data_IF_270826051013
#
_entry.id   IF_270826051013
#
_cell.length_a   1.000
_cell.length_b   1.000
_cell.length_c   1.000
_cell.angle_alpha   90.00
_cell.angle_beta   90.00
_cell.angle_gamma   90.00
#
_symmetry.space_group_name_H-M   'P 1'
#
loop_
_entity.id
_entity.type
_entity.pdbx_description
1 polymer ?
#
# COMPACT_ATOMS: atom_id res chain seq x y z
N UNK A 1 -17.33 56.39 -1.39
CA UNK A 1 -16.25 55.32 -0.66
C UNK A 1 -16.64 54.31 -1.39
N UNK A 2 -15.47 53.20 -1.05
CA UNK A 2 -15.84 52.01 -1.40
C UNK A 2 -16.72 51.29 -0.32
N UNK A 3 -17.78 50.09 -1.01
CA UNK A 3 -18.68 49.53 -0.39
C UNK A 3 -17.82 48.58 0.62
N UNK A 4 -18.21 48.27 1.74
CA UNK A 4 -17.53 47.54 2.80
C UNK A 4 -18.00 45.90 2.25
N UNK A 5 -16.99 44.69 1.94
CA UNK A 5 -17.54 43.69 1.33
C UNK A 5 -18.56 42.71 1.93
N UNK A 6 -19.19 42.23 1.51
CA UNK A 6 -20.03 41.00 2.33
C UNK A 6 -20.25 40.23 1.79
N UNK A 7 -20.16 39.07 3.07
CA UNK A 7 -20.39 37.39 2.89
C UNK A 7 -21.51 36.96 3.72
N UNK A 8 -20.90 35.51 3.84
CA UNK A 8 -22.17 34.69 4.35
C UNK A 8 -21.32 33.77 5.64
N UNK A 9 -19.76 33.53 5.41
CA UNK A 9 -19.16 32.98 6.44
C UNK A 9 -17.83 33.93 6.73
N UNK A 10 -17.68 33.57 8.09
CA UNK A 10 -16.64 34.28 8.64
C UNK A 10 -16.28 33.36 9.49
N UNK A 11 -15.05 33.71 9.96
CA UNK A 11 -13.97 33.10 10.94
C UNK A 11 -13.84 34.27 11.78
N UNK A 12 -13.53 34.61 13.01
CA UNK A 12 -13.00 35.25 14.29
C UNK A 12 -12.07 34.64 15.08
N UNK A 13 -11.06 35.01 14.82
CA UNK A 13 -9.86 34.21 15.65
C UNK A 13 -8.85 36.21 16.78
N UNK A 14 -9.22 35.12 17.91
CA UNK A 14 -8.60 36.12 19.05
C UNK A 14 -7.79 35.46 20.22
N UNK A 15 -6.63 35.82 20.24
CA UNK A 15 -6.06 35.56 22.07
C UNK A 15 -7.26 35.52 22.84
N UNK A 16 -6.94 34.43 24.31
CA UNK A 16 -7.97 34.57 25.15
C UNK A 16 -7.71 35.58 26.07
N UNK A 17 -6.61 35.97 26.24
CA UNK A 17 -5.79 37.52 26.77
C UNK A 17 -6.54 38.48 26.47
N UNK A 18 -6.92 38.87 25.08
CA UNK A 18 -7.20 39.54 24.49
C UNK A 18 -8.74 39.72 24.29
N UNK A 19 -9.51 38.85 24.49
CA UNK A 19 -10.79 38.93 24.37
C UNK A 19 -11.69 39.58 25.05
N UNK A 20 -12.60 40.62 24.25
CA UNK A 20 -13.20 41.45 24.99
C UNK A 20 -14.94 41.07 25.79
N UNK A 21 -14.95 40.19 25.19
CA UNK A 21 -16.32 39.49 25.79
C UNK A 21 -15.83 38.12 26.77
N UNK A 22 -16.55 37.79 27.41
CA UNK A 22 -16.34 36.48 28.78
C UNK A 22 -16.54 35.10 27.65
N UNK A 23 -15.67 34.01 27.98
CA UNK A 23 -16.07 33.50 27.01
C UNK A 23 -17.17 32.28 27.86
N UNK A 24 -17.77 32.37 28.51
CA UNK A 24 -19.07 32.25 28.92
C UNK A 24 -20.25 32.41 28.34
N UNK A 25 -19.91 34.07 28.08
CA UNK A 25 -21.26 34.57 27.51
C UNK A 25 -21.60 34.38 25.76
N UNK A 26 -20.18 33.88 25.21
CA UNK A 26 -19.77 33.56 23.74
C UNK A 26 -21.46 32.46 23.43
N UNK A 27 -21.63 31.70 23.76
CA UNK A 27 -22.70 31.23 23.39
C UNK A 27 -24.01 31.75 23.14
N UNK A 28 -23.97 32.48 24.56
CA UNK A 28 -25.04 33.47 24.53
C UNK A 28 -25.71 34.64 22.84
N UNK A 29 -24.66 35.19 23.28
CA UNK A 29 -23.88 36.11 21.57
C UNK A 29 -24.13 35.57 20.25
N UNK A 30 -23.69 34.01 20.41
CA UNK A 30 -23.42 33.72 18.93
C UNK A 30 -24.89 33.09 18.82
N UNK A 31 -25.84 32.84 19.91
CA UNK A 31 -27.46 32.55 19.43
C UNK A 31 -28.03 33.93 19.33
N UNK A 32 -27.48 35.08 19.69
CA UNK A 32 -28.51 36.56 19.68
C UNK A 32 -27.74 36.68 18.06
N UNK A 33 -26.89 36.35 17.67
CA UNK A 33 -25.77 36.92 16.40
C UNK A 33 -26.58 36.51 14.99
N UNK A 34 -27.74 35.89 15.01
CA UNK A 34 -28.65 35.53 13.50
C UNK A 34 -27.90 34.85 12.87
N UNK A 35 -26.91 34.38 13.27
CA UNK A 35 -25.85 33.38 12.24
C UNK A 35 -27.28 32.13 12.44
N UNK A 36 -26.90 31.40 11.10
CA UNK A 36 -27.78 29.54 10.97
C UNK A 36 -26.87 28.42 11.84
N UNK A 37 -25.62 28.74 11.88
CA UNK A 37 -24.58 27.65 11.68
C UNK A 37 -23.83 28.50 12.47
N UNK A 38 -23.33 27.96 13.70
CA UNK A 38 -22.19 28.63 14.76
C UNK A 38 -21.05 27.65 15.11
N UNK A 39 -19.87 27.57 15.43
CA UNK A 39 -18.91 26.67 16.08
C UNK A 39 -18.26 27.42 16.35
N UNK A 40 -17.80 27.39 18.16
CA UNK A 40 -16.22 27.22 18.33
C UNK A 40 -15.42 26.78 18.92
N UNK A 41 -13.93 27.03 19.13
CA UNK A 41 -13.36 25.80 19.94
C UNK A 41 -11.57 26.69 20.66
N UNK A 42 -11.42 26.04 21.57
CA UNK A 42 -10.43 26.64 22.54
C UNK A 42 -8.57 26.01 21.35
N UNK A 43 -7.89 26.54 21.15
CA UNK A 43 -7.08 26.22 20.90
C UNK A 43 -6.07 26.35 22.15
N UNK A 44 -5.47 25.30 23.21
CA UNK A 44 -4.59 25.59 24.19
C UNK A 44 -3.65 24.35 23.90
N UNK A 45 -3.81 23.71 22.87
CA UNK A 45 -2.92 22.44 22.89
C UNK A 45 -2.15 22.33 21.88
N UNK A 46 -1.70 23.24 20.89
CA UNK A 46 -0.76 23.92 20.22
C UNK A 46 -0.09 23.74 20.53
N UNK A 47 1.27 23.44 19.89
CA UNK A 47 2.66 23.56 20.14
C UNK A 47 3.17 25.10 20.40
N UNK A 48 3.83 25.57 21.24
CA UNK A 48 4.36 26.83 22.22
C UNK A 48 5.21 27.51 20.91
N UNK A 49 5.47 26.97 19.81
CA UNK A 49 6.27 27.90 18.85
C UNK A 49 5.95 27.24 17.71
N UNK A 50 5.31 28.16 16.40
CA UNK A 50 5.26 27.38 14.85
C UNK A 50 6.70 26.94 14.60
N UNK A 51 6.67 26.86 13.06
CA UNK A 51 8.35 26.22 12.65
C UNK A 51 9.40 27.96 12.38
N UNK A 52 8.69 29.02 12.48
CA UNK A 52 9.67 29.80 12.41
C UNK A 52 9.67 30.63 14.10
N UNK A 53 9.75 29.54 14.70
CA UNK A 53 9.47 30.05 16.14
C UNK A 53 9.22 31.39 17.39
N UNK A 54 7.95 31.37 16.38
CA UNK A 54 6.75 32.62 17.33
C UNK A 54 6.49 31.92 17.92
N UNK A 55 5.43 32.40 19.31
CA UNK A 55 4.91 32.14 20.24
C UNK A 55 3.65 31.80 19.94
N UNK A 56 2.80 31.09 19.71
CA UNK A 56 1.40 30.56 19.77
C UNK A 56 0.96 30.65 21.28
N UNK A 57 0.26 31.36 21.16
CA UNK A 57 -0.69 31.50 22.23
C UNK A 57 -2.37 30.69 22.24
N UNK A 58 -2.70 30.43 23.87
CA UNK A 58 -4.59 29.79 23.86
C UNK A 58 -5.09 31.00 23.13
N UNK A 59 -5.78 30.88 21.55
CA UNK A 59 -6.57 31.80 20.84
C UNK A 59 -7.92 30.96 20.94
N UNK A 60 -8.99 31.50 20.30
CA UNK A 60 -10.19 30.78 20.18
C UNK A 60 -10.29 31.29 18.68
N UNK A 61 -11.07 30.06 17.64
CA UNK A 61 -11.36 30.28 16.89
C UNK A 61 -13.25 30.64 16.67
N UNK A 62 -13.72 30.85 16.07
CA UNK A 62 -15.28 30.94 15.97
C UNK A 62 -15.76 30.94 14.53
N UNK A 63 -16.63 30.19 13.83
CA UNK A 63 -17.00 30.30 12.69
C UNK A 63 -18.53 30.55 12.54
N UNK A 64 -18.62 31.18 11.76
CA UNK A 64 -20.28 31.93 11.41
C UNK A 64 -20.51 31.58 10.46
N UNK A 65 -22.12 31.25 10.02
CA UNK A 65 -22.19 30.80 8.78
C UNK A 65 -23.61 31.53 8.97
N UNK A 66 -24.26 32.60 8.02
CA UNK A 66 -25.70 33.13 8.14
C UNK A 66 -26.26 32.74 6.64
N UNK A 67 -27.49 32.88 6.30
CA UNK A 67 -28.43 32.64 5.49
C UNK A 67 -28.19 33.74 4.17
N UNK A 68 -27.97 35.21 4.97
CA UNK A 68 -27.69 36.18 3.91
C UNK A 68 -26.70 36.55 4.28
N UNK A 69 -25.89 37.58 3.33
CA UNK A 69 -24.91 38.08 3.56
C UNK A 69 -24.94 39.17 4.59
N UNK A 70 -23.44 39.27 5.62
CA UNK A 70 -23.20 39.97 6.34
C UNK A 70 -22.02 40.75 6.23
N UNK A 71 -21.98 42.30 6.67
CA UNK A 71 -20.51 42.85 6.65
C UNK A 71 -19.72 42.41 7.74
N UNK A 72 -18.28 42.47 7.81
CA UNK A 72 -17.60 41.96 8.34
C UNK A 72 -17.53 42.90 9.95
N UNK A 73 -17.71 44.54 9.50
CA UNK A 73 -17.92 45.52 11.16
C UNK A 73 -18.84 44.81 11.44
N UNK A 74 -19.78 43.92 11.23
CA UNK A 74 -21.33 43.38 12.15
C UNK A 74 -20.88 42.22 12.75
N UNK A 75 -20.22 41.05 11.99
CA UNK A 75 -19.68 40.35 12.75
C UNK A 75 -18.58 40.63 13.82
N UNK A 76 -17.58 42.02 13.65
CA UNK A 76 -16.61 42.27 14.32
C UNK A 76 -17.28 42.83 15.97
N UNK A 77 -18.09 43.64 16.04
CA UNK A 77 -18.87 44.02 16.47
C UNK A 77 -19.84 42.97 17.90
N UNK A 78 -20.37 41.89 17.12
CA UNK A 78 -20.98 40.96 18.33
C UNK A 78 -19.31 40.69 19.32
N UNK A 79 -17.85 40.68 18.76
CA UNK A 79 -17.18 40.95 19.76
C UNK A 79 -16.41 41.64 20.44
N UNK A 80 -17.48 42.89 20.38
CA UNK A 80 -16.66 44.00 20.40
C UNK A 80 -15.30 44.40 20.04
N UNK A 81 -15.23 43.72 19.24
CA UNK A 81 -14.07 43.95 18.36
C UNK A 81 -13.39 44.50 16.96
N UNK A 82 -12.19 44.61 16.57
CA UNK A 82 -12.02 45.17 15.28
C UNK A 82 -11.96 44.33 14.12
N UNK A 83 -12.57 44.80 13.25
CA UNK A 83 -12.98 44.14 12.03
C UNK A 83 -11.89 42.97 11.43
N UNK A 84 -10.37 43.85 11.58
CA UNK A 84 -9.01 43.19 11.43
C UNK A 84 -8.92 41.73 11.95
N UNK A 85 -9.28 41.25 12.96
CA UNK A 85 -9.76 39.50 13.93
C UNK A 85 -11.12 39.16 13.04
N UNK A 86 -11.75 39.35 12.12
CA UNK A 86 -12.80 38.46 11.05
C UNK A 86 -12.35 38.97 9.83
N UNK A 87 -11.77 37.38 9.61
CA UNK A 87 -11.88 36.79 8.19
C UNK A 87 -12.82 36.57 7.51
N UNK A 88 -13.29 36.73 6.52
CA UNK A 88 -14.39 35.77 5.16
C UNK A 88 -13.71 35.08 4.67
N UNK A 89 -14.46 33.96 5.36
CA UNK A 89 -14.66 32.07 5.01
C UNK A 89 -14.26 32.04 3.01
N UNK A 90 -13.56 31.87 2.14
CA UNK A 90 -13.70 32.00 0.79
C UNK A 90 -13.70 30.61 0.43
N UNK A 91 -14.80 29.77 1.05
CA UNK A 91 -14.86 28.22 0.37
C UNK A 91 -15.91 27.68 1.06
N UNK A 92 -16.07 26.28 0.93
CA UNK A 92 -17.27 25.14 1.64
C UNK A 92 -17.00 25.27 3.18
N UNK A 93 -18.54 25.64 4.18
CA UNK A 93 -17.82 25.87 5.62
C UNK A 93 -17.34 24.26 6.05
N UNK A 94 -17.30 23.26 5.50
CA UNK A 94 -16.81 22.14 5.86
C UNK A 94 -15.49 22.12 5.86
N UNK A 95 -14.83 22.95 5.02
CA UNK A 95 -13.39 23.03 5.26
C UNK A 95 -12.98 23.95 6.27
N UNK A 96 -14.30 24.93 6.89
CA UNK A 96 -13.26 26.19 7.92
C UNK A 96 -13.93 24.95 9.57
N UNK A 97 -15.05 23.85 9.27
CA UNK A 97 -14.97 22.88 10.24
C UNK A 97 -13.68 21.89 10.44
N UNK A 98 -13.24 21.57 9.25
CA UNK A 98 -11.80 20.81 9.76
C UNK A 98 -10.76 21.36 10.12
N UNK A 99 -10.82 23.19 9.49
CA UNK A 99 -9.68 23.79 10.06
C UNK A 99 -9.85 23.90 11.51
N UNK A 100 -11.16 24.19 12.35
CA UNK A 100 -11.02 24.19 13.44
C UNK A 100 -10.56 23.01 14.36
N UNK A 101 -10.60 22.06 13.60
CA UNK A 101 -9.99 20.77 14.35
C UNK A 101 -8.35 20.14 14.00
N UNK A 102 -7.97 21.31 12.84
CA UNK A 102 -6.82 20.87 12.62
C UNK A 102 -6.41 19.85 11.92
N UNK A 103 -7.56 19.13 11.08
CA UNK A 103 -7.53 18.28 10.09
C UNK A 103 -7.35 18.49 8.51
N UNK A 104 -6.50 19.61 8.79
CA UNK A 104 -6.28 19.90 7.35
C UNK A 104 -5.07 19.34 7.13
N UNK A 105 -4.16 19.29 5.43
CA UNK A 105 -2.68 19.12 5.05
C UNK A 105 -1.95 19.94 5.70
N UNK A 106 -2.22 21.66 5.76
CA UNK A 106 -1.52 22.34 6.27
C UNK A 106 -0.76 22.31 7.58
N UNK A 107 -2.26 22.01 8.33
CA UNK A 107 -2.10 21.98 9.95
C UNK A 107 -1.45 20.93 10.76
N UNK A 108 -1.20 19.56 9.67
CA UNK A 108 -0.43 18.23 9.87
C UNK A 108 0.79 18.17 9.55
N UNK A 109 1.35 19.04 8.38
CA UNK A 109 2.53 19.68 8.29
C UNK A 109 3.05 20.54 9.29
N UNK A 110 2.50 21.03 9.70
CA UNK A 110 3.03 22.30 11.03
C UNK A 110 2.82 21.42 12.05
N UNK A 111 2.65 20.28 12.32
CA UNK A 111 3.03 19.76 13.30
C UNK A 111 2.08 20.17 14.64
N UNK A 112 0.68 21.15 14.26
CA UNK A 112 -0.22 21.29 15.11
C UNK A 112 -1.64 20.00 15.77
N UNK A 113 -1.97 20.78 17.31
CA UNK A 113 -2.35 19.72 18.12
C UNK A 113 -3.99 19.23 16.92
N UNK A 114 -4.08 17.81 16.83
CA UNK A 114 -5.84 17.94 16.19
C UNK A 114 -6.25 17.28 17.44
N UNK A 115 -7.20 18.56 17.31
CA UNK A 115 -8.35 18.60 18.24
C UNK A 115 -9.78 17.13 17.95
N UNK A 116 -10.67 16.87 19.33
CA UNK A 116 -11.65 16.18 19.02
C UNK A 116 -12.93 16.86 18.61
N UNK A 117 -13.19 16.29 17.88
CA UNK A 117 -14.51 17.23 17.73
C UNK A 117 -15.62 17.90 18.58
N UNK A 118 -15.85 16.66 19.78
CA UNK A 118 -16.26 17.14 21.15
C UNK A 118 -15.74 18.10 21.88
N UNK A 119 -14.61 18.50 21.61
CA UNK A 119 -13.87 19.73 22.14
C UNK A 119 -14.64 21.37 21.77
N UNK A 120 -15.49 20.90 20.60
CA UNK A 120 -15.66 22.13 19.98
C UNK A 120 -17.28 22.38 20.21
N UNK A 121 -18.08 23.29 20.67
CA UNK A 121 -19.10 24.47 21.25
C UNK A 121 -20.07 24.71 20.14
N UNK A 122 -21.48 24.25 19.50
CA UNK A 122 -21.78 24.61 18.57
C UNK A 122 -23.22 24.82 18.59
N UNK A 123 -24.09 25.30 17.72
CA UNK A 123 -25.27 25.44 17.48
C UNK A 123 -26.16 23.98 17.21
N UNK A 124 -25.15 23.17 16.77
CA UNK A 124 -26.13 22.29 16.00
C UNK A 124 -25.00 20.75 16.26
N UNK A 125 -25.16 19.41 16.07
CA UNK A 125 -24.88 18.50 16.34
C UNK A 125 -23.23 18.38 15.39
N UNK A 126 -22.36 18.98 15.80
CA UNK A 126 -20.92 18.93 15.82
C UNK A 126 -20.09 17.75 15.01
N UNK A 127 -19.96 16.64 16.19
CA UNK A 127 -19.40 15.67 15.80
C UNK A 127 -19.95 14.47 15.06
N UNK A 128 -21.51 14.73 14.63
CA UNK A 128 -22.22 13.78 13.69
C UNK A 128 -22.07 15.12 12.14
N UNK A 129 -21.39 16.10 12.21
CA UNK A 129 -21.48 16.92 11.02
C UNK A 129 -20.43 16.25 10.53
N UNK A 130 -19.34 15.81 11.48
CA UNK A 130 -17.79 16.44 11.56
C UNK A 130 -17.46 14.89 10.80
N UNK A 131 -18.19 13.33 11.24
CA UNK A 131 -18.47 12.36 10.81
C UNK A 131 -18.93 12.24 8.91
N UNK A 132 -20.00 13.05 8.84
CA UNK A 132 -20.38 13.12 7.62
C UNK A 132 -19.38 13.89 6.14
N UNK A 133 -18.53 15.11 6.95
CA UNK A 133 -17.76 15.52 6.19
C UNK A 133 -16.22 14.73 6.16
N UNK A 134 -16.21 14.06 7.01
CA UNK A 134 -15.07 12.98 7.07
C UNK A 134 -15.25 11.55 5.80
N UNK A 135 -16.35 11.24 5.79
CA UNK A 135 -17.04 10.26 5.18
C UNK A 135 -17.23 10.64 3.87
N UNK A 136 -16.75 11.60 3.60
CA UNK A 136 -17.75 12.09 2.30
C UNK A 136 -16.28 12.30 1.45
N UNK A 137 -14.86 12.89 2.59
CA UNK A 137 -13.49 12.92 1.91
C UNK A 137 -12.91 11.70 1.27
N UNK A 138 -13.49 10.56 2.19
CA UNK A 138 -12.94 9.42 1.75
C UNK A 138 -13.55 8.62 0.69
N UNK A 139 -14.62 8.99 0.04
CA UNK A 139 -15.20 8.88 -1.31
C UNK A 139 -15.06 9.73 -2.30
N UNK A 140 -14.00 10.87 -2.06
CA UNK A 140 -13.82 11.66 -3.18
C UNK A 140 -13.13 11.23 -4.15
N UNK A 141 -12.58 12.05 -5.19
CA UNK A 141 -12.24 11.12 -6.40
C UNK A 141 -10.48 11.36 -6.10
N UNK A 142 -10.51 12.79 -5.89
CA UNK A 142 -9.02 13.26 -5.17
C UNK A 142 -8.39 12.36 -4.24
N UNK A 143 -8.91 11.71 -3.49
CA UNK A 143 -8.64 10.61 -2.25
C UNK A 143 -8.36 9.37 -2.68
N UNK A 144 -9.29 9.22 -3.45
CA UNK A 144 -9.35 7.66 -4.49
C UNK A 144 -7.99 7.87 -5.11
N UNK A 145 -7.80 8.61 -6.17
CA UNK A 145 -6.35 9.11 -7.03
C UNK A 145 -5.20 9.25 -6.21
N UNK A 146 -5.36 9.43 -4.86
CA UNK A 146 -3.79 9.63 -3.83
C UNK A 146 -3.98 8.55 -3.57
N UNK A 147 -5.00 7.25 -3.29
CA UNK A 147 -4.55 5.98 -3.19
C UNK A 147 -4.20 5.20 -4.07
N UNK A 148 -4.75 5.39 -5.57
CA UNK A 148 -3.58 4.98 -6.21
C UNK A 148 -2.57 5.06 -6.69
N UNK A 149 -2.05 6.61 -6.61
CA UNK A 149 -0.67 7.01 -6.79
C UNK A 149 0.23 6.70 -5.90
N UNK A 150 0.06 6.49 -4.23
CA UNK A 150 0.13 5.56 -3.61
C UNK A 150 0.42 4.01 -4.04
N UNK A 151 -0.20 2.99 -4.89
CA UNK A 151 -0.05 1.85 -5.00
C UNK A 151 0.84 1.67 -5.98
N UNK A 152 0.90 2.83 -7.28
CA UNK A 152 1.39 3.09 -8.24
C UNK A 152 3.18 3.02 -7.80
N UNK A 153 3.33 3.81 -6.60
CA UNK A 153 4.59 4.69 -5.96
C UNK A 153 5.44 3.11 -5.23
N UNK A 154 4.52 1.89 -4.68
CA UNK A 154 4.89 1.13 -3.92
C UNK A 154 4.49 1.32 -2.95
N UNK A 155 4.09 1.96 -2.25
CA UNK A 155 3.62 2.68 -0.77
C UNK A 155 2.34 1.44 -0.09
N UNK A 156 1.73 1.10 -0.83
CA UNK A 156 0.74 -0.21 -0.64
C UNK A 156 0.33 -1.15 -1.56
N UNK A 157 0.24 -1.98 -0.70
CA UNK A 157 -0.05 -3.58 -1.69
C UNK A 157 -1.36 -3.46 -2.42
N UNK A 158 -1.62 -4.05 -3.22
CA UNK A 158 -3.07 -4.32 -4.19
C UNK A 158 -4.15 -4.48 -2.77
N UNK A 159 -4.56 -5.91 -2.03
CA UNK A 159 -4.99 -5.91 -0.54
C UNK A 159 -5.80 -4.21 -0.17
N UNK A 160 -4.41 -3.99 0.64
CA UNK A 160 -4.61 -2.28 0.97
C UNK A 160 -5.25 -1.54 0.40
N UNK A 161 -5.26 -1.26 -1.14
CA UNK A 161 -5.37 -0.44 -2.22
C UNK A 161 -6.78 -0.85 -1.58
N UNK A 162 -7.63 -2.31 -2.05
CA UNK A 162 -8.84 -2.69 -1.95
C UNK A 162 -9.57 -2.18 -0.92
N UNK A 163 -9.09 -2.84 0.26
CA UNK A 163 -9.70 -2.37 1.79
C UNK A 163 -9.91 -0.86 1.81
N UNK A 164 -9.17 -0.02 1.31
CA UNK A 164 -9.85 1.64 1.51
C UNK A 164 -10.19 2.15 0.07
N UNK A 165 -10.47 2.07 -0.59
CA UNK A 165 -10.86 1.95 -2.08
C UNK A 165 -12.44 1.52 -2.10
N UNK A 166 -12.47 -0.31 -1.55
CA UNK A 166 -13.55 -0.71 -1.96
C UNK A 166 -13.78 -1.31 -3.11
N UNK A 167 -14.39 -2.47 -3.07
CA UNK A 167 -14.53 -3.60 -4.63
C UNK A 167 -14.78 -2.73 -5.89
N UNK A 168 -16.07 -2.15 -5.40
CA UNK A 168 -16.72 -1.21 -6.50
C UNK A 168 -15.83 -0.27 -7.00
N UNK A 169 -15.07 1.19 -6.19
CA UNK A 169 -14.43 1.82 -6.90
C UNK A 169 -13.04 1.30 -7.46
N UNK A 170 -12.54 -0.47 -6.93
CA UNK A 170 -11.61 -0.62 -7.75
C UNK A 170 -12.00 -1.39 -9.09
N UNK A 171 -12.97 -2.22 -9.05
CA UNK A 171 -13.53 -2.23 -10.65
C UNK A 171 -13.62 -1.58 -11.36
N UNK A 172 -14.37 -0.42 -11.09
CA UNK A 172 -14.24 0.96 -11.81
C UNK A 172 -13.01 1.32 -12.64
N UNK A 173 -11.66 1.26 -11.69
CA UNK A 173 -10.65 1.55 -12.17
C UNK A 173 -9.87 0.53 -12.68
N UNK A 174 -10.58 -1.33 -12.58
CA UNK A 174 -9.52 -2.29 -13.04
C UNK A 174 -8.38 -1.89 -13.99
N UNK A 175 -8.90 -1.79 -15.30
CA UNK A 175 -7.57 -1.51 -16.06
C UNK A 175 -6.74 -0.48 -15.78
N UNK A 176 -6.93 0.85 -14.65
CA UNK A 176 -5.67 1.25 -14.70
C UNK A 176 -5.14 1.21 -13.45
N UNK A 177 -5.28 0.49 -12.65
CA UNK A 177 -4.70 -0.69 -11.73
C UNK A 177 -3.69 -1.57 -12.39
N UNK A 178 -4.27 -2.45 -13.00
CA UNK A 178 -3.91 -3.69 -14.06
C UNK A 178 -2.81 -2.92 -14.62
N UNK A 179 -2.98 -1.96 -15.43
CA UNK A 179 -1.98 -1.33 -16.18
C UNK A 179 -0.57 -0.82 -15.46
N UNK A 180 -1.12 -0.44 -13.92
CA UNK A 180 -0.15 0.04 -12.83
C UNK A 180 0.88 -1.12 -12.14
N UNK A 181 -0.33 -2.16 -12.30
CA UNK A 181 0.48 -3.42 -12.07
C UNK A 181 1.67 -4.21 -12.75
N UNK A 182 1.32 -4.08 -13.86
CA UNK A 182 2.10 -4.42 -15.32
C UNK A 182 3.62 -3.95 -15.20
N UNK A 183 3.03 -2.10 -15.82
CA UNK A 183 4.37 -1.20 -15.55
C UNK A 183 5.42 -1.49 -14.59
N UNK A 184 4.92 -1.83 -13.10
CA UNK A 184 5.69 -2.00 -11.75
C UNK A 184 6.05 -3.38 -12.20
N UNK A 185 5.78 -4.47 -12.62
CA UNK A 185 6.23 -5.67 -12.57
C UNK A 185 7.41 -5.58 -13.68
N UNK A 186 7.35 -5.19 -14.80
CA UNK A 186 8.37 -4.33 -15.57
C UNK A 186 9.54 -3.33 -15.67
N UNK A 187 9.24 -2.32 -14.18
CA UNK A 187 10.25 -1.78 -14.04
C UNK A 187 10.96 -2.64 -13.08
N UNK A 188 10.58 -3.78 -11.89
CA UNK A 188 11.04 -4.30 -11.13
C UNK A 188 11.94 -5.51 -11.78
N UNK A 189 11.67 -6.30 -13.09
CA UNK A 189 12.60 -7.06 -13.55
C UNK A 189 13.58 -5.97 -14.25
N UNK A 190 13.35 -5.04 -15.01
CA UNK A 190 14.42 -4.44 -15.24
C UNK A 190 15.52 -4.09 -14.71
N UNK A 191 14.63 -3.38 -12.82
CA UNK A 191 16.04 -3.53 -12.45
C UNK A 191 16.80 -5.07 -11.48
N UNK A 192 15.70 -5.73 -11.39
CA UNK A 192 16.20 -7.19 -11.28
C UNK A 192 17.58 -7.60 -12.14
N UNK A 193 17.10 -7.37 -13.68
CA UNK A 193 18.24 -8.09 -14.43
C UNK A 193 19.39 -6.77 -14.18
N UNK A 194 19.19 -6.01 -13.84
CA UNK A 194 20.61 -5.12 -13.82
C UNK A 194 21.73 -5.66 -12.25
N UNK A 195 20.46 -5.55 -11.52
CA UNK A 195 21.31 -6.10 -9.97
C UNK A 195 21.62 -7.57 -10.18
N UNK A 196 21.13 -8.42 -11.29
CA UNK A 196 21.60 -9.73 -11.52
C UNK A 196 22.29 -10.08 -12.49
N UNK A 197 23.19 -9.00 -12.88
CA UNK A 197 23.59 -9.12 -13.97
C UNK A 197 25.09 -10.10 -13.97
N UNK A 198 25.28 -10.98 -14.77
CA UNK A 198 26.91 -11.53 -14.25
C UNK A 198 26.44 -13.05 -13.66
N UNK A 199 25.24 -12.86 -12.66
CA UNK A 199 25.22 -14.29 -12.00
C UNK A 199 24.23 -15.41 -12.94
N UNK A 200 25.12 -16.55 -12.36
CA UNK A 200 23.83 -17.51 -12.79
C UNK A 200 22.69 -17.73 -11.91
N UNK A 201 21.51 -18.04 -12.66
CA UNK A 201 20.23 -19.03 -12.12
C UNK A 201 20.85 -20.42 -11.57
N UNK A 202 20.57 -20.68 -10.04
CA UNK A 202 20.33 -22.36 -9.94
C UNK A 202 18.98 -22.92 -9.95
N UNK A 203 19.43 -24.04 -10.54
CA UNK A 203 17.95 -24.81 -10.39
C UNK A 203 18.33 -26.18 -10.08
N UNK A 204 17.61 -26.70 -9.07
CA UNK A 204 18.00 -28.12 -8.05
C UNK A 204 16.66 -29.49 -9.00
N UNK A 205 17.18 -30.37 -9.81
CA UNK A 205 16.30 -31.17 -9.50
C UNK A 205 16.03 -32.18 -8.68
N UNK A 206 15.21 -32.25 -7.65
CA UNK A 206 14.66 -33.46 -7.06
C UNK A 206 13.71 -34.33 -7.38
N UNK A 207 14.25 -34.90 -7.72
CA UNK A 207 13.34 -36.56 -8.39
C UNK A 207 13.46 -37.93 -7.22
N UNK A 208 12.50 -39.02 -7.71
CA UNK A 208 12.24 -39.84 -6.57
C UNK A 208 11.16 -40.64 -5.90
N UNK A 209 10.37 -41.40 -5.98
CA UNK A 209 9.39 -42.00 -6.12
C UNK A 209 8.25 -40.90 -4.88
N UNK A 210 7.16 -41.08 -5.47
CA UNK A 210 5.75 -40.48 -4.67
C UNK A 210 5.92 -40.75 -3.23
N UNK A 211 5.39 -39.94 -2.36
CA UNK A 211 5.63 -39.48 -0.91
C UNK A 211 6.49 -39.69 -0.22
N UNK A 212 7.95 -39.47 -0.73
CA UNK A 212 8.86 -39.46 0.17
C UNK A 212 9.61 -37.96 0.50
N UNK A 213 9.00 -36.81 0.27
CA UNK A 213 8.71 -35.52 0.81
C UNK A 213 9.72 -34.88 0.20
N UNK A 214 9.81 -34.38 -1.25
CA UNK A 214 10.39 -33.84 -2.34
C UNK A 214 9.90 -32.33 -2.16
N UNK A 215 8.62 -32.24 -1.80
CA UNK A 215 8.26 -30.75 -1.39
C UNK A 215 8.39 -30.20 -0.37
N UNK A 216 8.05 -30.82 0.37
CA UNK A 216 8.37 -30.32 1.95
C UNK A 216 10.01 -30.21 1.83
N UNK A 217 11.25 -30.83 1.22
CA UNK A 217 12.37 -30.52 0.95
C UNK A 217 12.91 -28.86 0.27
N UNK A 218 12.03 -29.26 -0.46
CA UNK A 218 11.71 -27.75 -1.39
C UNK A 218 11.66 -26.25 -0.96
N UNK A 219 10.53 -26.61 -0.04
CA UNK A 219 9.74 -25.58 0.73
C UNK A 219 11.03 -25.19 1.81
N UNK A 220 11.50 -26.28 2.59
CA UNK A 220 12.70 -26.51 3.72
C UNK A 220 14.06 -25.64 3.19
N UNK A 221 14.59 -25.70 1.76
CA UNK A 221 15.26 -24.93 1.31
C UNK A 221 15.28 -23.78 1.10
N UNK A 222 14.06 -23.08 0.93
CA UNK A 222 13.74 -21.88 0.64
C UNK A 222 13.07 -20.94 1.91
N UNK A 223 13.18 -22.00 2.73
CA UNK A 223 12.23 -21.40 4.34
C UNK A 223 12.39 -19.97 4.74
N UNK A 224 13.97 -19.48 4.35
CA UNK A 224 14.12 -18.10 5.03
C UNK A 224 13.79 -16.86 3.45
N UNK A 225 13.71 -17.77 2.95
CA UNK A 225 13.09 -16.75 1.34
C UNK A 225 11.89 -16.60 0.89
N UNK A 226 11.22 -15.56 0.10
CA UNK A 226 10.00 -15.74 -0.19
C UNK A 226 10.34 -16.12 -1.18
N UNK A 227 9.18 -17.25 -1.90
CA UNK A 227 9.21 -18.29 -3.03
C UNK A 227 8.11 -18.26 -3.27
N UNK A 228 7.82 -18.43 -4.50
CA UNK A 228 6.48 -18.85 -5.17
C UNK A 228 6.28 -20.33 -5.28
N UNK A 229 5.37 -21.18 -5.16
CA UNK A 229 5.17 -22.47 -5.12
C UNK A 229 4.07 -22.53 -6.51
N UNK A 230 4.56 -23.36 -7.78
CA UNK A 230 4.00 -23.41 -8.94
C UNK A 230 3.62 -24.89 -9.31
N UNK A 231 2.37 -24.87 -10.32
CA UNK A 231 2.26 -26.47 -10.63
C UNK A 231 0.57 -26.98 -9.95
N UNK A 232 0.61 -26.36 -9.22
CA UNK A 232 -1.32 -25.76 -8.56
C UNK A 232 -2.70 -25.90 -9.15
N UNK A 233 -2.20 -25.54 -11.08
CA UNK A 233 -3.49 -25.53 -11.56
C UNK A 233 -2.82 -25.64 -12.78
N UNK A 234 -3.85 -25.55 -14.06
CA UNK A 234 -3.23 -26.01 -15.64
C UNK A 234 -2.79 -24.83 -16.38
N UNK A 235 -2.61 -23.86 -15.44
CA UNK A 235 -1.45 -22.62 -16.25
C UNK A 235 -0.33 -22.80 -14.75
N UNK A 236 1.05 -22.89 -15.34
CA UNK A 236 1.90 -23.64 -14.71
C UNK A 236 2.18 -22.09 -13.76
N UNK A 237 2.03 -20.99 -14.47
CA UNK A 237 2.49 -19.46 -14.04
C UNK A 237 1.39 -18.43 -13.70
N UNK A 238 0.61 -19.20 -13.49
CA UNK A 238 -0.82 -17.71 -13.17
C UNK A 238 -0.64 -17.50 -11.78
N UNK A 239 0.05 -17.95 -10.51
CA UNK A 239 0.20 -17.24 -9.36
C UNK A 239 1.17 -17.01 -9.02
N UNK A 240 2.29 -16.88 -10.74
CA UNK A 240 3.90 -16.56 -10.29
C UNK A 240 3.34 -14.44 -10.04
N UNK A 241 4.50 -14.08 -9.46
CA UNK A 241 4.21 -12.19 -8.71
C UNK A 241 5.56 -12.05 -8.77
N UNK A 242 6.52 -12.34 -9.88
CA UNK A 242 7.87 -11.84 -9.54
C UNK A 242 8.56 -11.86 -8.53
N UNK A 243 8.78 -13.39 -7.88
CA UNK A 243 9.41 -13.99 -6.85
C UNK A 243 10.83 -14.86 -7.61
N UNK A 244 11.72 -14.65 -6.58
CA UNK A 244 13.46 -14.79 -6.91
C UNK A 244 13.69 -16.21 -6.92
N UNK A 245 12.66 -16.93 -6.06
CA UNK A 245 12.99 -18.34 -5.65
C UNK A 245 11.27 -19.00 -6.33
N UNK A 246 11.95 -19.85 -6.81
CA UNK A 246 10.49 -20.73 -7.36
C UNK A 246 10.79 -22.30 -7.01
N UNK A 247 9.68 -22.88 -6.71
CA UNK A 247 9.51 -24.13 -6.65
C UNK A 247 8.42 -24.64 -7.96
N UNK A 248 8.91 -25.46 -8.56
CA UNK A 248 8.34 -25.93 -9.72
C UNK A 248 7.98 -27.20 -9.07
N UNK A 249 7.14 -27.24 -8.86
CA UNK A 249 6.16 -28.45 -8.08
C UNK A 249 5.89 -29.58 -8.75
N UNK A 250 5.61 -30.86 -8.75
CA UNK A 250 5.48 -32.30 -9.04
C UNK A 250 4.87 -32.23 -11.02
N UNK A 251 6.31 -31.97 -11.23
CA UNK A 251 6.41 -31.42 -12.67
C UNK A 251 6.44 -32.87 -13.55
N UNK A 252 5.47 -32.66 -14.46
CA UNK A 252 5.50 -33.54 -15.33
C UNK A 252 6.38 -33.37 -16.77
N UNK A 253 6.34 -34.90 -17.44
CA UNK A 253 6.76 -34.76 -18.77
C UNK A 253 5.83 -33.67 -19.81
N UNK A 254 4.45 -33.61 -19.60
CA UNK A 254 3.47 -33.42 -20.45
C UNK A 254 3.09 -31.68 -20.33
N UNK A 255 3.62 -31.04 -19.06
CA UNK A 255 3.36 -29.84 -18.76
C UNK A 255 4.30 -28.82 -19.36
N UNK A 256 5.22 -28.74 -19.84
CA UNK A 256 6.06 -28.21 -21.48
C UNK A 256 6.23 -28.90 -22.54
N UNK A 257 6.06 -28.13 -23.23
CA UNK A 257 7.40 -28.55 -24.51
C UNK A 257 8.51 -28.41 -24.11
N UNK A 258 9.62 -29.60 -24.72
CA UNK A 258 11.44 -29.25 -24.24
C UNK A 258 11.99 -28.31 -24.12
N UNK A 259 11.38 -27.56 -25.64
CA UNK A 259 12.15 -25.99 -25.97
C UNK A 259 12.04 -24.81 -24.84
N UNK A 260 10.66 -24.74 -24.23
CA UNK A 260 10.20 -24.03 -22.98
C UNK A 260 10.94 -24.39 -21.84
N UNK A 261 10.84 -25.59 -21.53
CA UNK A 261 11.71 -25.94 -20.42
C UNK A 261 12.82 -25.47 -20.27
N UNK A 262 13.86 -25.66 -21.62
CA UNK A 262 15.64 -25.50 -21.43
C UNK A 262 15.32 -23.65 -21.81
N UNK A 263 14.41 -22.90 -22.36
CA UNK A 263 14.62 -21.40 -22.35
C UNK A 263 14.10 -21.10 -20.99
N UNK A 264 13.08 -21.61 -20.04
CA UNK A 264 12.85 -21.39 -18.25
C UNK A 264 14.21 -22.07 -17.81
N UNK A 265 14.66 -22.68 -18.02
CA UNK A 265 16.03 -23.68 -16.71
C UNK A 265 17.44 -22.83 -17.32
N UNK A 266 17.51 -21.99 -18.29
CA UNK A 266 18.65 -20.80 -18.95
C UNK A 266 19.60 -20.18 -17.72
N UNK A 267 20.65 -20.67 -17.56
CA UNK A 267 21.08 -20.27 -16.10
C UNK A 267 21.98 -18.97 -16.91
N UNK A 268 21.89 -18.65 -17.74
CA UNK A 268 22.58 -17.47 -17.97
C UNK A 268 21.71 -16.57 -18.87
N UNK A 269 20.77 -16.61 -19.87
CA UNK A 269 19.92 -15.85 -20.54
C UNK A 269 18.77 -15.83 -19.25
N UNK A 270 18.60 -14.49 -18.53
CA UNK A 270 18.02 -14.01 -18.00
C UNK A 270 16.55 -13.23 -18.26
N UNK A 271 16.60 -12.42 -18.76
CA UNK A 271 15.66 -11.49 -19.73
C UNK A 271 14.56 -12.99 -20.74
N UNK A 272 13.82 -13.49 -19.93
CA UNK A 272 12.49 -14.72 -20.08
C UNK A 272 11.86 -14.17 -20.10
N UNK A 273 10.45 -15.02 -20.44
CA UNK A 273 9.22 -15.22 -20.41
C UNK A 273 8.80 -16.23 -19.94
N UNK A 274 8.07 -17.00 -19.26
CA UNK A 274 7.13 -18.01 -19.03
C UNK A 274 5.90 -17.92 -19.86
N UNK A 275 5.63 -18.99 -20.14
CA UNK A 275 4.39 -19.39 -20.89
C UNK A 275 2.82 -18.70 -20.26
N UNK A 276 2.77 -17.78 -20.34
CA UNK A 276 0.84 -18.10 -19.65
C UNK A 276 -0.39 -17.96 -20.35
N UNK A 277 -1.82 -18.05 -20.13
CA UNK A 277 -2.76 -17.44 -20.95
C UNK A 277 -2.68 -16.57 -21.62
N UNK A 278 -2.49 -15.80 -20.99
CA UNK A 278 -3.38 -14.18 -20.88
C UNK A 278 -1.75 -13.34 -21.69
N UNK A 279 -0.82 -13.30 -20.80
CA UNK A 279 0.18 -12.76 -21.29
C UNK A 279 1.77 -13.68 -20.84
N UNK A 280 2.81 -13.68 -21.54
CA UNK A 280 4.54 -14.01 -21.18
C UNK A 280 4.11 -13.27 -19.85
N UNK A 281 4.77 -13.76 -19.06
CA UNK A 281 5.16 -13.45 -17.44
C UNK A 281 6.65 -13.13 -17.41
N UNK A 282 7.70 -12.10 -17.50
CA UNK A 282 8.76 -11.98 -17.14
C UNK A 282 9.25 -12.97 -15.83
N UNK A 283 10.31 -13.45 -16.06
CA UNK A 283 11.00 -14.39 -14.51
C UNK A 283 12.44 -13.61 -14.18
N UNK A 284 11.77 -13.58 -12.76
CA UNK A 284 13.19 -13.07 -11.92
C UNK A 284 13.76 -13.64 -11.27
N UNK A 285 14.38 -15.06 -11.83
CA UNK A 285 14.37 -16.29 -11.04
C UNK A 285 15.96 -16.43 -10.98
N UNK A 286 15.86 -16.10 -9.26
CA UNK A 286 17.73 -16.50 -9.55
C UNK A 286 17.89 -18.07 -8.58
N UNK A 287 16.74 -18.81 -8.82
CA UNK A 287 16.80 -20.18 -7.87
C UNK A 287 15.44 -20.78 -8.44
N UNK A 288 15.36 -21.79 -9.34
CA UNK A 288 14.39 -22.72 -9.28
C UNK A 288 14.72 -24.41 -8.45
N UNK A 289 13.69 -24.87 -7.95
CA UNK A 289 13.41 -26.10 -7.07
C UNK A 289 12.67 -26.60 -7.67
N UNK A 290 12.85 -28.03 -8.72
CA UNK A 290 11.65 -28.35 -9.73
C UNK A 290 11.59 -29.86 -8.78
N UNK A 291 10.82 -30.38 -8.18
CA UNK A 291 10.11 -31.73 -8.00
C UNK A 291 9.56 -32.32 -8.89
N UNK A 292 9.96 -33.73 -9.09
CA UNK A 292 9.24 -34.97 -9.71
C UNK A 292 9.42 -36.08 -9.52
N UNK A 293 8.86 -36.64 -9.86
CA UNK A 293 8.96 -38.46 -9.99
C UNK A 293 9.70 -38.89 -10.95
N UNK A 294 9.97 -38.15 -11.60
CA UNK A 294 10.82 -38.85 -12.93
C UNK A 294 12.29 -38.57 -12.88
N UNK A 295 13.80 -39.28 -12.88
CA UNK A 295 15.24 -38.87 -13.29
C UNK A 295 15.21 -38.02 -14.61
N UNK A 296 16.14 -37.24 -14.89
CA UNK A 296 16.46 -36.40 -15.96
C UNK A 296 16.55 -37.50 -16.80
N UNK A 297 17.15 -38.36 -17.30
CA UNK A 297 17.36 -39.36 -17.61
C UNK A 297 15.19 -39.45 -18.29
N UNK A 298 14.80 -39.99 -17.80
CA UNK A 298 13.31 -40.54 -17.52
C UNK A 298 12.16 -39.32 -18.18
N UNK A 299 12.68 -38.29 -17.72
CA UNK A 299 11.94 -36.99 -18.08
C UNK A 299 11.99 -36.93 -19.30
N UNK A 300 13.69 -36.49 -20.10
CA UNK A 300 13.79 -36.46 -21.08
C UNK A 300 13.15 -37.49 -22.45
N UNK A 301 12.89 -38.97 -21.97
CA UNK A 301 12.35 -40.20 -22.51
C UNK A 301 10.77 -39.62 -22.92
N UNK A 302 10.13 -39.14 -22.01
CA UNK A 302 8.99 -39.16 -21.50
C UNK A 302 8.62 -37.61 -22.66
N UNK A 303 9.09 -36.82 -22.58
CA UNK A 303 8.78 -35.39 -22.57
C UNK A 303 8.87 -35.18 -24.17
N UNK A 304 7.89 -34.27 -24.55
CA UNK A 304 7.39 -34.02 -26.00
C UNK A 304 8.92 -33.25 -26.40
N UNK A 305 10.07 -33.76 -27.58
CA UNK A 305 10.95 -33.35 -27.85
C UNK A 305 10.71 -32.90 -29.51
N UNK A 306 10.92 -32.04 -30.47
CA UNK A 306 10.80 -31.56 -31.67
C UNK A 306 11.69 -32.38 -32.49
N UNK A 307 12.70 -32.01 -32.10
CA UNK A 307 14.25 -32.85 -32.42
C UNK A 307 15.10 -33.30 -31.96
N UNK A 308 15.43 -34.50 -31.32
CA UNK A 308 16.00 -34.90 -30.93
C UNK A 308 17.56 -35.10 -30.95
N UNK A 309 17.85 -34.74 -32.22
CA UNK A 309 19.00 -34.35 -32.72
C UNK A 309 19.58 -32.90 -32.17
N UNK A 310 18.46 -31.69 -31.85
CA UNK A 310 19.53 -30.93 -31.57
C UNK A 310 19.47 -30.11 -30.36
N UNK A 311 18.11 -30.80 -29.52
CA UNK A 311 17.49 -31.19 -27.83
C UNK A 311 17.99 -32.09 -27.61
N UNK A 312 18.87 -32.28 -26.98
CA UNK A 312 19.69 -33.59 -26.09
C UNK A 312 19.31 -33.81 -24.87
N UNK A 313 19.51 -34.62 -24.42
CA UNK A 313 19.32 -35.06 -22.58
C UNK A 313 20.38 -33.76 -21.80
N UNK A 314 21.66 -33.91 -22.54
CA UNK A 314 22.86 -33.36 -21.97
C UNK A 314 22.26 -31.73 -22.07
N UNK A 315 21.63 -31.07 -22.77
CA UNK A 315 20.85 -29.91 -22.73
C UNK A 315 19.93 -29.23 -21.89
N UNK A 316 19.75 -30.46 -21.28
CA UNK A 316 18.99 -30.34 -19.76
C UNK A 316 19.72 -30.45 -18.56
N UNK A 317 20.78 -31.33 -18.87
CA UNK A 317 21.69 -31.76 -18.03
C UNK A 317 22.78 -30.58 -17.17
N UNK A 318 23.16 -29.80 -18.17
CA UNK A 318 23.78 -28.57 -18.11
C UNK A 318 23.42 -27.63 -17.36
N UNK A 319 22.01 -27.76 -17.24
CA UNK A 319 21.14 -26.86 -16.43
C UNK A 319 20.62 -27.12 -15.19
N UNK A 320 21.02 -28.04 -15.13
CA UNK A 320 20.42 -28.63 -13.75
C UNK A 320 21.07 -29.26 -12.67
N UNK A 321 20.64 -29.55 -11.48
CA UNK A 321 21.86 -30.19 -10.32
C UNK A 321 20.84 -31.02 -9.79
N UNK A 322 20.61 -32.61 -10.21
CA UNK A 322 19.86 -33.53 -9.89
C UNK A 322 20.30 -34.39 -8.33
N UNK A 323 19.08 -34.66 -7.93
CA UNK A 323 19.53 -34.84 -6.35
C UNK A 323 18.19 -36.18 -6.40
N UNK A 324 18.50 -37.40 -6.08
CA UNK A 324 17.84 -38.58 -5.71
C UNK A 324 17.51 -38.28 -3.89
N UNK A 325 15.93 -38.33 -4.32
CA UNK A 325 15.17 -37.83 -2.92
C UNK A 325 14.57 -39.12 -2.27
N UNK A 326 14.93 -40.08 -1.39
CA UNK A 326 14.55 -41.12 -1.08
C UNK A 326 14.23 -40.86 0.65
N UNK A 327 13.37 -42.09 0.93
CA UNK A 327 12.92 -41.85 2.81
C UNK A 327 14.42 -41.97 3.36
N UNK A 328 15.13 -42.55 2.99
CA UNK A 328 16.19 -42.59 3.63
C UNK A 328 17.54 -41.07 3.53
N UNK A 329 17.33 -40.64 2.59
CA UNK A 329 18.24 -39.29 2.20
C UNK A 329 17.37 -38.48 3.69
N UNK A 330 16.19 -38.15 3.88
CA UNK A 330 15.58 -37.51 4.41
C UNK A 330 15.68 -37.82 5.85
N UNK A 331 15.39 -38.72 5.96
CA UNK A 331 15.38 -39.29 7.05
C UNK A 331 17.58 -38.82 7.98
N UNK A 332 18.26 -39.38 7.16
CA UNK A 332 19.83 -38.83 7.49
C UNK A 332 19.46 -37.38 7.73
N UNK A 333 19.73 -36.37 6.41
CA UNK A 333 19.03 -35.23 7.03
C UNK A 333 18.85 -34.50 7.75
N UNK A 334 17.71 -35.38 8.16
CA UNK A 334 16.82 -34.61 9.85
C UNK A 334 17.83 -34.93 11.04
N UNK A 335 18.10 -36.20 10.90
CA UNK A 335 18.78 -36.86 12.09
C UNK A 335 20.50 -35.97 12.57
N UNK A 336 20.94 -35.65 11.51
CA UNK A 336 22.39 -35.17 11.15
C UNK A 336 22.16 -33.43 11.73
N UNK A 337 20.77 -33.14 11.63
CA UNK A 337 20.09 -31.17 12.70
C UNK A 337 20.06 -31.67 13.67
N UNK A 338 19.64 -32.97 14.46
CA UNK A 338 19.35 -33.03 15.81
C UNK A 338 20.84 -32.81 16.78
N UNK A 339 21.39 -33.69 16.04
CA UNK A 339 23.12 -33.68 16.89
C UNK A 339 23.29 -32.21 16.89
N UNK A 340 23.30 -31.30 16.11
CA UNK A 340 23.97 -30.29 15.70
C UNK A 340 23.04 -29.05 16.63
N UNK A 341 22.42 -29.47 17.08
CA UNK A 341 21.08 -28.10 18.18
C UNK A 341 21.54 -28.79 19.32
N UNK A 342 21.20 -29.75 19.52
CA UNK A 342 21.83 -30.52 21.10
C UNK A 342 23.43 -30.15 21.48
N UNK A 343 24.04 -29.94 20.58
CA UNK A 343 25.62 -29.50 20.75
C UNK A 343 25.69 -27.91 21.06
N UNK A 344 24.77 -27.21 20.51
CA UNK A 344 24.71 -25.88 20.37
C UNK A 344 24.33 -25.43 21.66
N UNK A 345 22.92 -25.73 22.30
CA UNK A 345 22.54 -25.72 23.84
C UNK A 345 23.41 -26.30 24.86
N UNK A 346 24.52 -27.01 24.67
CA UNK A 346 25.28 -27.66 25.47
C UNK A 346 26.46 -27.14 25.52
N UNK A 347 26.98 -25.84 24.94
CA UNK A 347 28.22 -25.26 24.77
C UNK A 347 28.02 -23.69 25.83
#
# INVERSE_FOLDING_TARGET
MKKEPRARQFMYVQDLDHLKVKEDDLSDILNKSGALEWVYINHDKDPKKDEDGKIIRPHIHVVLKYENPQKVSTVANLFKDKSQYVDVWKGRIANAYSYLLHETEEAREQGKHVYKASEAVASFDFPARMKSIRAKITKSPKYISSLVDQYAEGKLTYDELEQLIGVSQLARRKKLIDQITELRAEKEHEKWLKDFKGKSMKVLWLYGVAGVGKTRFAEYLLRNKKYAILGSSRDYFQDYNGEHYIILNDLRPRDFNYSDLLRILDPYQHDKAAPSRYHDKKLNAEEIIITTPYSPDDFYKYIFVDDRRVDTVEQLLRRIQPLHITKHFIKKRLKTKKSKQDDQDNA
#
